data_IF_830237219416
#
_entry.id   IF_830237219416
#
_cell.length_a   1.000
_cell.length_b   1.000
_cell.length_c   1.000
_cell.angle_alpha   90.00
_cell.angle_beta   90.00
_cell.angle_gamma   90.00
#
_symmetry.space_group_name_H-M   'P 1'
#
loop_
_entity.id
_entity.type
_entity.pdbx_description
1 polymer ?
#
# COMPACT_ATOMS: atom_id res chain seq x y z
N UNK A 1 -3.58 4.88 -38.76
CA UNK A 1 -3.38 3.57 -38.67
C UNK A 1 -3.37 3.85 -37.10
N UNK A 2 -5.18 3.61 -36.46
CA UNK A 2 -5.09 3.27 -35.06
C UNK A 2 -4.47 1.82 -34.50
N UNK A 3 -3.45 1.68 -33.84
CA UNK A 3 -3.03 0.57 -33.28
C UNK A 3 -3.88 -0.04 -32.43
N UNK A 4 -4.97 -0.93 -32.16
CA UNK A 4 -5.48 -1.95 -31.07
C UNK A 4 -4.87 -3.11 -30.83
N UNK A 5 -3.50 -2.61 -30.00
CA UNK A 5 -2.45 -3.10 -29.42
C UNK A 5 -3.23 -2.86 -27.72
N UNK A 6 -3.70 -4.01 -27.15
CA UNK A 6 -3.74 -3.69 -25.60
C UNK A 6 -2.91 -3.56 -25.12
N UNK A 7 -2.22 -1.86 -24.60
CA UNK A 7 -1.23 -1.45 -23.96
C UNK A 7 -1.63 -1.89 -22.78
N UNK A 8 -0.58 -2.56 -21.97
CA UNK A 8 -0.95 -2.54 -20.61
C UNK A 8 -0.99 -1.41 -20.09
N UNK A 9 -2.17 -1.30 -19.54
CA UNK A 9 -2.88 0.03 -19.07
C UNK A 9 -1.29 0.32 -17.65
N UNK A 10 -1.21 1.45 -17.72
CA UNK A 10 -0.34 1.99 -16.96
C UNK A 10 -0.86 2.35 -15.42
N UNK A 11 -2.42 2.57 -15.41
CA UNK A 11 -3.09 2.38 -14.06
C UNK A 11 -2.80 0.96 -13.63
N UNK A 12 -3.07 -0.21 -14.29
CA UNK A 12 -3.01 -1.58 -13.67
C UNK A 12 -1.69 -1.96 -12.75
N UNK A 13 -0.64 -1.36 -13.40
CA UNK A 13 1.02 -1.47 -13.35
C UNK A 13 1.20 -0.66 -12.24
N UNK A 14 0.53 0.42 -11.99
CA UNK A 14 0.64 1.44 -10.47
C UNK A 14 0.04 0.77 -9.68
N UNK A 15 -1.52 -0.08 -9.40
CA UNK A 15 -2.09 -0.42 -8.54
C UNK A 15 -1.42 -1.52 -8.11
N UNK A 16 -0.25 -2.43 -8.84
CA UNK A 16 0.36 -3.31 -8.56
C UNK A 16 1.37 -2.75 -7.78
N UNK A 17 2.06 -1.81 -8.16
CA UNK A 17 3.17 -1.14 -7.36
C UNK A 17 2.80 -0.96 -6.19
N UNK A 18 1.80 0.07 -5.70
CA UNK A 18 1.08 0.41 -4.83
C UNK A 18 0.98 -1.14 -3.76
N UNK A 19 0.27 -1.90 -4.19
CA UNK A 19 -0.35 -2.73 -3.29
C UNK A 19 1.35 -3.61 -2.77
N UNK A 20 2.33 -3.43 -3.84
CA UNK A 20 3.56 -4.32 -3.04
C UNK A 20 4.07 -3.27 -2.18
N UNK A 21 3.74 -2.04 -2.03
CA UNK A 21 4.30 -1.35 -1.03
C UNK A 21 3.65 -1.62 0.12
N UNK A 22 2.25 -1.57 0.01
CA UNK A 22 1.60 -1.81 1.36
C UNK A 22 1.71 -2.72 1.53
N UNK A 23 2.39 -3.93 1.06
CA UNK A 23 2.17 -4.72 1.05
C UNK A 23 3.74 -5.29 2.34
N UNK A 24 4.98 -4.63 1.66
CA UNK A 24 5.82 -4.17 2.61
C UNK A 24 5.80 -3.77 3.68
N UNK A 25 4.79 -2.65 4.04
CA UNK A 25 4.86 -1.54 5.08
C UNK A 25 3.96 -2.36 5.94
N UNK A 26 2.81 -3.38 5.57
CA UNK A 26 1.91 -4.32 6.51
C UNK A 26 2.97 -5.60 7.42
N UNK A 27 4.04 -6.25 6.38
CA UNK A 27 5.32 -6.89 6.74
C UNK A 27 6.17 -6.12 7.84
N UNK A 28 6.37 -5.04 7.75
CA UNK A 28 7.54 -4.27 8.51
C UNK A 28 6.46 -4.05 9.78
N UNK A 29 5.06 -3.69 9.79
CA UNK A 29 4.62 -3.27 11.37
C UNK A 29 3.98 -5.08 11.80
N UNK A 30 4.17 -5.89 11.01
CA UNK A 30 4.42 -7.43 11.78
C UNK A 30 5.66 -7.56 12.29
N UNK A 31 6.70 -7.49 11.47
CA UNK A 31 8.01 -7.68 11.98
C UNK A 31 8.26 -6.57 13.35
N UNK A 32 7.62 -5.15 14.05
CA UNK A 32 7.54 -4.06 14.32
C UNK A 32 6.93 -5.03 15.69
N UNK A 33 5.99 -5.36 15.65
CA UNK A 33 5.02 -6.16 16.69
C UNK A 33 5.40 -7.44 16.83
N UNK A 34 6.51 -8.32 16.32
CA UNK A 34 6.68 -9.28 16.88
C UNK A 34 7.99 -9.53 17.55
N UNK A 35 9.10 -8.05 16.60
CA UNK A 35 10.29 -8.05 17.44
C UNK A 35 10.37 -6.45 17.58
N UNK A 36 9.93 -6.14 19.13
CA UNK A 36 9.66 -4.91 19.25
C UNK A 36 11.03 -3.95 19.50
N UNK A 37 12.21 -4.40 19.74
CA UNK A 37 13.31 -3.80 19.22
C UNK A 37 13.55 -2.78 18.23
N UNK A 38 14.72 -1.98 18.63
CA UNK A 38 14.68 -0.95 17.30
C UNK A 38 13.87 0.11 16.76
N UNK A 39 12.56 -0.14 17.47
CA UNK A 39 11.31 0.50 16.73
C UNK A 39 11.43 1.87 16.25
N UNK A 40 12.29 2.56 16.67
CA UNK A 40 12.31 3.92 15.82
C UNK A 40 13.11 4.28 14.50
N UNK A 41 14.14 2.88 14.30
CA UNK A 41 14.47 2.24 12.87
C UNK A 41 13.59 2.00 12.33
N UNK A 42 12.55 1.02 12.36
CA UNK A 42 11.68 0.70 11.85
C UNK A 42 10.43 1.78 11.38
N UNK A 43 10.66 2.89 11.99
CA UNK A 43 10.16 4.15 12.05
C UNK A 43 10.02 4.70 10.48
N UNK A 44 11.28 5.08 10.60
CA UNK A 44 12.13 5.96 9.98
C UNK A 44 12.03 4.68 8.26
N UNK A 45 11.96 3.97 8.33
CA UNK A 45 11.99 3.05 7.15
C UNK A 45 10.36 2.59 6.73
N UNK A 46 9.37 2.60 7.78
CA UNK A 46 8.25 2.87 7.36
C UNK A 46 7.83 4.35 6.85
N UNK A 47 8.24 5.64 7.22
CA UNK A 47 8.05 6.76 6.57
C UNK A 47 9.06 6.90 5.32
N UNK A 48 10.05 6.07 4.95
CA UNK A 48 10.35 5.71 3.60
C UNK A 48 9.27 4.92 2.42
N UNK A 49 8.45 4.06 3.19
CA UNK A 49 7.34 3.63 2.51
C UNK A 49 6.20 4.27 2.23
N UNK A 50 6.00 4.86 3.19
CA UNK A 50 4.67 5.64 2.78
C UNK A 50 5.35 6.75 1.90
N UNK A 51 6.03 7.50 1.86
CA UNK A 51 6.49 8.47 0.84
C UNK A 51 6.59 7.42 -1.18
N UNK A 52 6.79 6.29 -0.65
CA UNK A 52 7.11 5.90 -1.55
C UNK A 52 5.35 5.26 -2.46
N UNK A 53 4.14 5.12 -1.02
CA UNK A 53 3.05 4.85 -1.49
C UNK A 53 2.96 6.15 -2.35
N UNK A 54 2.57 7.31 -1.23
CA UNK A 54 2.52 8.78 -2.02
C UNK A 54 2.79 9.12 -3.61
N UNK A 55 4.08 8.67 -3.72
CA UNK A 55 4.54 9.34 -4.92
C UNK A 55 3.64 8.17 -5.79
N UNK A 56 3.25 7.13 -5.87
CA UNK A 56 2.75 6.31 -6.80
C UNK A 56 1.05 6.72 -6.72
N UNK A 57 0.23 7.15 -5.61
CA UNK A 57 -0.72 7.58 -5.59
C UNK A 57 -1.33 8.99 -6.42
N UNK A 58 0.00 9.56 -6.42
CA UNK A 58 0.20 11.11 -6.96
C UNK A 58 0.65 10.64 -8.76
N UNK A 59 0.68 10.01 -8.56
CA UNK A 59 1.58 9.28 -10.24
C UNK A 59 0.34 9.07 -10.77
N UNK A 60 -0.68 8.25 -10.24
CA UNK A 60 -2.52 7.20 -10.47
C UNK A 60 -2.62 8.70 -10.60
N UNK A 61 -3.05 9.93 -9.48
CA UNK A 61 -3.68 10.83 -9.81
C UNK A 61 -3.58 12.28 -10.79
N UNK A 62 -2.43 12.17 -10.98
CA UNK A 62 -1.87 12.92 -12.22
C UNK A 62 -2.02 12.31 -13.28
N UNK A 63 -1.76 10.68 -13.48
CA UNK A 63 -2.17 10.24 -15.06
C UNK A 63 -3.97 10.20 -14.87
N UNK A 64 -4.59 10.03 -13.84
CA UNK A 64 -5.70 9.71 -14.23
C UNK A 64 -6.39 11.46 -14.90
N UNK A 65 -5.96 12.57 -13.86
CA UNK A 65 -5.85 14.07 -14.46
C UNK A 65 -5.84 14.29 -16.01
N UNK A 66 -5.05 13.59 -16.77
CA UNK A 66 -4.19 14.04 -18.19
C UNK A 66 -5.10 12.62 -18.99
N UNK A 67 -5.89 11.62 -18.69
CA UNK A 67 -6.56 10.70 -19.34
C UNK A 67 -7.90 10.72 -19.87
N UNK A 68 -8.45 11.09 -21.14
CA UNK A 68 -9.63 11.48 -21.19
C UNK A 68 -10.57 10.20 -21.56
N UNK A 69 -10.01 8.77 -21.59
CA UNK A 69 -10.76 7.51 -21.47
C UNK A 69 -9.64 6.62 -20.91
N UNK A 70 -10.27 6.07 -19.44
CA UNK A 70 -10.13 5.48 -18.87
C UNK A 70 -9.96 3.83 -18.79
N UNK A 71 -9.68 2.83 -18.54
CA UNK A 71 -10.02 1.74 -18.75
C UNK A 71 -11.11 0.90 -17.32
N UNK A 72 -11.49 1.73 -16.55
CA UNK A 72 -12.38 1.42 -15.40
C UNK A 72 -12.73 2.67 -15.49
N UNK A 73 -13.97 2.87 -14.47
CA UNK A 73 -14.96 3.72 -13.84
C UNK A 73 -13.59 4.88 -13.10
N UNK A 74 -13.60 6.40 -13.62
CA UNK A 74 -13.04 7.74 -13.03
C UNK A 74 -12.95 7.36 -11.51
N UNK A 75 -13.56 7.39 -11.04
CA UNK A 75 -14.05 7.63 -9.38
C UNK A 75 -13.54 6.08 -8.78
N UNK A 76 -13.63 4.83 -9.53
CA UNK A 76 -13.24 3.49 -9.15
C UNK A 76 -11.49 3.80 -9.11
N UNK A 77 -11.29 4.36 -9.95
CA UNK A 77 -9.66 4.36 -9.68
C UNK A 77 -9.11 5.43 -8.94
N UNK A 78 -9.73 6.41 -8.85
CA UNK A 78 -9.59 7.61 -7.79
C UNK A 78 -9.32 6.64 -6.16
N UNK A 79 -10.77 5.97 -6.19
CA UNK A 79 -10.92 5.36 -5.00
C UNK A 79 -9.77 4.42 -4.19
N UNK A 80 -9.84 3.66 -5.40
CA UNK A 80 -8.58 2.54 -5.33
C UNK A 80 -7.02 2.77 -5.15
N UNK A 81 -6.98 3.88 -5.20
CA UNK A 81 -5.71 4.79 -5.33
C UNK A 81 -5.55 5.02 -3.84
N UNK A 82 -6.40 6.04 -3.88
CA UNK A 82 -6.32 6.94 -2.05
C UNK A 82 -6.81 5.67 -0.85
N UNK A 83 -7.31 4.70 -1.35
CA UNK A 83 -7.92 3.54 -0.52
C UNK A 83 -6.50 2.68 0.03
N UNK A 84 -5.93 2.32 -1.03
CA UNK A 84 -4.24 1.60 -0.88
C UNK A 84 -3.24 2.82 -0.24
N UNK A 85 -3.30 3.73 -0.58
CA UNK A 85 -2.42 5.12 0.16
C UNK A 85 -2.91 5.54 1.68
N UNK A 86 -4.25 5.23 1.88
CA UNK A 86 -4.40 5.65 3.45
C UNK A 86 -4.36 4.31 4.33
N UNK A 87 -4.53 3.22 4.14
CA UNK A 87 -3.63 2.06 4.50
C UNK A 87 -2.31 1.83 5.00
N UNK A 88 -1.43 2.46 4.18
CA UNK A 88 -0.04 2.27 4.64
C UNK A 88 0.14 4.14 5.50
N UNK A 89 -0.57 4.83 5.12
CA UNK A 89 -0.63 6.10 6.22
C UNK A 89 -0.92 4.97 7.95
N UNK A 90 -1.78 4.07 8.01
CA UNK A 90 -2.29 3.77 9.19
C UNK A 90 -1.63 2.97 9.24
N UNK A 91 -0.36 2.18 8.86
CA UNK A 91 0.30 1.32 9.26
C UNK A 91 1.53 2.29 9.70
N UNK A 92 1.97 3.17 9.13
CA UNK A 92 2.54 4.49 9.75
C UNK A 92 1.98 5.29 11.19
N UNK A 93 0.85 5.34 10.98
CA UNK A 93 0.46 6.20 12.36
C UNK A 93 0.58 5.03 13.45
N UNK A 94 0.14 3.60 13.32
CA UNK A 94 0.03 2.85 14.35
C UNK A 94 1.40 2.54 14.78
N UNK A 95 2.51 2.83 14.18
CA UNK A 95 3.94 2.59 14.67
C UNK A 95 4.34 3.65 15.25
N UNK A 96 3.90 4.83 15.23
CA UNK A 96 3.92 6.44 15.67
C UNK A 96 3.92 6.52 16.66
N UNK A 97 2.54 5.52 17.56
CA UNK A 97 1.73 5.91 18.43
C UNK A 97 2.25 4.26 19.49
N UNK A 98 2.81 3.55 19.00
CA UNK A 98 3.50 3.02 19.50
C UNK A 98 5.03 3.23 20.25
N UNK A 99 5.52 4.51 19.45
CA UNK A 99 6.63 5.05 19.79
C UNK A 99 6.37 5.97 21.15
N UNK A 100 5.49 7.09 20.46
CA UNK A 100 4.73 8.45 21.54
C UNK A 100 4.22 7.92 22.35
N UNK A 101 3.73 6.75 22.66
CA UNK A 101 2.67 6.29 23.96
C UNK A 101 3.40 5.11 24.57
N UNK A 102 4.65 4.86 24.07
CA UNK A 102 5.83 4.05 24.65
C UNK A 102 5.21 2.37 25.35
N UNK A 103 4.43 2.04 23.99
CA UNK A 103 3.09 0.70 24.21
C UNK A 103 3.59 -0.54 24.97
N UNK A 104 5.64 -0.69 24.77
CA UNK A 104 5.81 -1.60 25.38
C UNK A 104 5.91 -2.88 24.62
N UNK A 105 5.82 -3.64 25.29
CA UNK A 105 5.38 -5.32 24.64
C UNK A 105 4.01 -5.27 24.11
N UNK A 106 4.15 -5.65 22.49
CA UNK A 106 3.09 -5.99 22.12
C UNK A 106 1.81 -7.28 22.93
N UNK A 107 0.87 -7.00 22.85
CA UNK A 107 -0.10 -8.10 23.18
C UNK A 107 -0.40 -9.17 21.79
N UNK A 108 -0.50 -10.57 22.27
CA UNK A 108 -1.36 -11.41 21.49
C UNK A 108 -2.12 -11.16 20.68
N UNK A 109 -2.84 -10.19 20.51
CA UNK A 109 -3.72 -10.25 20.20
C UNK A 109 -3.81 -9.01 19.08
N UNK A 110 -2.43 -7.90 19.24
CA UNK A 110 -2.02 -7.21 18.37
C UNK A 110 -1.09 -8.14 17.03
N UNK A 111 -0.57 -8.97 17.81
CA UNK A 111 0.35 -9.72 17.02
C UNK A 111 -0.55 -10.47 16.17
N UNK A 112 -1.42 -11.11 16.37
CA UNK A 112 -2.56 -11.64 15.68
C UNK A 112 -2.86 -10.87 14.46
N UNK A 113 -3.39 -10.06 14.77
CA UNK A 113 -4.10 -8.86 13.94
C UNK A 113 -3.26 -8.56 12.67
N UNK A 114 -1.89 -8.14 13.26
CA UNK A 114 -0.95 -7.99 12.16
C UNK A 114 -0.48 -9.00 11.20
N UNK A 115 -0.13 -10.10 11.96
CA UNK A 115 -0.18 -11.39 10.40
C UNK A 115 -1.41 -11.46 9.81
N UNK A 116 -2.59 -11.32 10.45
CA UNK A 116 -3.72 -11.48 9.68
C UNK A 116 -3.44 -10.41 8.19
N UNK A 117 -3.18 -8.91 9.03
CA UNK A 117 -3.22 -8.02 7.71
C UNK A 117 -2.20 -8.71 6.70
N UNK A 118 -1.06 -8.62 7.20
CA UNK A 118 -0.28 -8.98 6.23
C UNK A 118 -0.64 -10.42 5.22
N UNK A 119 -1.20 -11.36 5.40
CA UNK A 119 -1.66 -12.05 4.50
C UNK A 119 -2.92 -11.77 3.90
N UNK A 120 -3.67 -10.38 4.68
CA UNK A 120 -4.27 -9.66 3.47
C UNK A 120 -3.76 -9.03 2.46
N UNK A 121 -2.40 -8.51 2.51
CA UNK A 121 -1.97 -7.41 1.83
C UNK A 121 -1.28 -8.43 0.54
N UNK A 122 -1.18 -9.98 1.00
CA UNK A 122 -0.89 -10.98 -0.02
C UNK A 122 -1.84 -11.46 -1.08
N UNK A 123 -3.13 -11.11 -0.38
CA UNK A 123 -4.13 -11.70 -1.53
C UNK A 123 -4.46 -10.43 -2.23
N UNK A 124 -4.46 -9.24 -2.02
CA UNK A 124 -4.63 -7.89 -2.50
C UNK A 124 -3.43 -7.44 -3.64
N UNK A 125 -1.76 -7.99 -3.45
CA UNK A 125 -0.90 -8.50 -4.42
C UNK A 125 -1.38 -9.01 -5.44
N UNK A 126 -1.93 -10.38 -5.59
CA UNK A 126 -2.68 -11.33 -6.21
C UNK A 126 -3.76 -10.75 -7.30
N UNK A 127 -4.53 -10.25 -6.12
CA UNK A 127 -6.01 -9.55 -7.21
C UNK A 127 -5.17 -8.55 -8.10
N UNK A 128 -4.07 -7.75 -7.73
CA UNK A 128 -3.88 -6.07 -8.60
C UNK A 128 -2.77 -6.87 -10.14
N UNK A 129 -2.31 -8.18 -9.35
CA UNK A 129 -1.22 -8.59 -10.61
C UNK A 129 -2.07 -9.64 -11.38
N UNK A 130 -3.25 -9.94 -11.39
CA UNK A 130 -4.73 -10.45 -11.94
C UNK A 130 -5.17 -9.49 -13.60
N UNK A 131 -5.71 -8.36 -12.26
CA UNK A 131 -5.59 -7.08 -13.73
C UNK A 131 -5.12 -6.92 -14.71
N UNK A 132 -3.06 -6.65 -14.44
CA UNK A 132 -2.40 -6.27 -15.77
C UNK A 132 -2.56 -7.44 -16.62
N UNK A 133 -3.77 -8.37 -16.28
CA UNK A 133 -3.48 -9.12 -17.62
C UNK A 133 -4.63 -9.38 -18.22
N UNK A 134 -5.60 -7.95 -17.72
CA UNK A 134 -6.70 -7.72 -18.47
C UNK A 134 -6.69 -6.49 -19.87
#
# INVERSE_FOLDING_TARGET
MFSLKPKEDKFFELFAESTRVLRRGAYLLKDSLNDHENILKKMDVMSDLEHEADEINDAIIDKLNRTFITPLDREDIYSLATMLDDVVDFLQGTIERMVLYRTGKPTAGAIELARLLADCTDELVKAFDLLRKY
#
